data_IF_056009415966
#
_entry.id   IF_056009415966
#
_cell.length_a   1.000
_cell.length_b   1.000
_cell.length_c   1.000
_cell.angle_alpha   90.00
_cell.angle_beta   90.00
_cell.angle_gamma   90.00
#
_symmetry.space_group_name_H-M   'P 1'
#
loop_
_entity.id
_entity.type
_entity.pdbx_description
1 polymer ?
#
# COMPACT_ATOMS: atom_id res chain seq x y z
N UNK A 1 3.90 17.81 3.48
CA UNK A 1 4.81 16.88 4.33
C UNK A 1 4.74 15.93 3.06
N UNK A 2 6.13 15.17 3.64
CA UNK A 2 6.65 13.90 2.72
C UNK A 2 5.34 13.17 2.87
N UNK A 3 4.75 12.08 1.77
CA UNK A 3 3.67 10.98 1.33
C UNK A 3 2.69 11.50 2.49
N UNK A 4 2.58 12.30 3.15
CA UNK A 4 1.47 12.89 4.26
C UNK A 4 1.58 12.68 5.75
N UNK A 5 2.68 12.11 6.06
CA UNK A 5 3.39 12.70 7.70
C UNK A 5 3.47 14.21 7.80
N UNK A 6 2.23 14.37 8.53
CA UNK A 6 2.09 16.12 8.77
C UNK A 6 2.69 16.46 10.08
N UNK A 7 3.00 15.00 11.23
CA UNK A 7 3.24 15.16 12.91
C UNK A 7 4.43 15.03 12.63
N UNK A 8 4.85 16.52 13.61
CA UNK A 8 6.34 16.58 13.52
C UNK A 8 7.11 15.14 14.09
N UNK A 9 6.65 14.60 15.03
CA UNK A 9 7.07 13.57 15.84
C UNK A 9 7.54 12.76 15.03
N UNK A 10 5.86 12.42 14.04
CA UNK A 10 6.32 11.08 13.37
C UNK A 10 7.51 11.35 12.12
N UNK A 11 7.56 12.63 11.72
CA UNK A 11 8.31 12.88 10.55
C UNK A 11 9.98 12.96 11.19
N UNK A 12 9.56 13.49 12.55
CA UNK A 12 11.40 12.90 12.85
C UNK A 12 11.57 11.66 13.55
N UNK A 13 10.61 11.04 13.55
CA UNK A 13 11.25 9.44 13.80
C UNK A 13 11.33 8.63 12.78
N UNK A 14 10.10 8.99 11.95
CA UNK A 14 11.00 8.63 10.36
C UNK A 14 12.09 8.65 9.73
N UNK A 15 12.46 10.53 9.75
CA UNK A 15 13.86 10.66 9.23
C UNK A 15 14.85 9.83 9.64
N UNK A 16 15.36 9.59 10.97
CA UNK A 16 16.22 8.83 11.77
C UNK A 16 16.32 7.18 11.07
N UNK A 17 15.46 6.75 10.45
CA UNK A 17 15.28 5.58 9.81
C UNK A 17 15.24 5.27 8.50
N UNK A 18 14.88 6.33 7.35
CA UNK A 18 14.78 6.52 6.41
C UNK A 18 16.21 6.27 5.72
N UNK A 19 16.71 5.97 5.00
CA UNK A 19 17.99 5.45 4.15
C UNK A 19 17.58 6.22 2.76
N UNK A 20 18.85 6.13 1.71
CA UNK A 20 18.59 6.30 0.22
C UNK A 20 18.22 5.01 -0.37
N UNK A 21 17.18 5.32 -1.19
CA UNK A 21 17.28 4.09 -2.35
C UNK A 21 18.11 3.76 -2.64
N UNK A 22 18.63 2.90 -3.24
CA UNK A 22 19.96 2.45 -4.41
C UNK A 22 19.25 2.48 -5.99
N UNK A 23 19.42 3.68 -6.72
CA UNK A 23 19.14 4.05 -8.20
C UNK A 23 18.37 2.55 -8.99
N UNK A 24 19.62 1.65 -8.99
CA UNK A 24 19.42 0.14 -9.28
C UNK A 24 18.45 -0.47 -9.17
N UNK A 25 17.69 -0.21 -8.04
CA UNK A 25 16.54 -0.97 -7.62
C UNK A 25 14.90 -0.25 -8.63
N UNK A 26 15.72 0.71 -9.51
CA UNK A 26 14.34 1.20 -10.40
C UNK A 26 14.58 1.03 -11.90
N UNK A 27 15.90 0.64 -11.92
CA UNK A 27 16.32 0.72 -13.51
C UNK A 27 16.69 -0.95 -13.76
N UNK A 28 16.78 -1.84 -12.50
CA UNK A 28 16.89 -2.99 -12.54
C UNK A 28 15.83 -4.05 -13.62
N UNK A 29 15.82 -4.42 -15.12
CA UNK A 29 14.38 -5.16 -15.47
C UNK A 29 13.61 -6.32 -14.64
N UNK A 30 12.62 -6.11 -14.38
CA UNK A 30 12.15 -7.39 -13.56
C UNK A 30 11.41 -8.26 -14.65
N UNK A 31 12.50 -9.45 -14.32
CA UNK A 31 12.22 -11.23 -15.36
C UNK A 31 10.58 -11.98 -14.61
N UNK A 32 9.34 -11.64 -15.00
CA UNK A 32 8.75 -12.60 -14.08
C UNK A 32 7.96 -14.16 -14.57
N UNK A 33 8.14 -15.07 -14.26
CA UNK A 33 7.64 -16.19 -14.82
C UNK A 33 6.60 -16.63 -14.86
N UNK A 34 5.61 -15.61 -14.40
CA UNK A 34 4.22 -16.00 -14.88
C UNK A 34 3.66 -16.45 -13.54
N UNK A 35 4.55 -17.10 -12.27
CA UNK A 35 4.01 -17.28 -11.16
C UNK A 35 3.16 -16.71 -10.26
N UNK A 36 3.20 -15.41 -10.19
CA UNK A 36 2.53 -14.59 -9.44
C UNK A 36 1.09 -14.40 -10.19
N UNK A 37 0.86 -14.89 -11.06
CA UNK A 37 -0.98 -14.68 -11.47
C UNK A 37 -1.69 -15.61 -11.11
N UNK A 38 -1.29 -16.53 -10.57
CA UNK A 38 -1.93 -17.40 -9.55
C UNK A 38 -1.95 -17.18 -8.13
N UNK A 39 -1.46 -16.30 -7.77
CA UNK A 39 -1.74 -15.77 -6.65
C UNK A 39 -2.98 -15.01 -6.18
N UNK A 40 -3.82 -15.21 -5.72
CA UNK A 40 -4.90 -14.25 -5.50
C UNK A 40 -4.59 -13.43 -4.89
N UNK A 41 -5.08 -11.95 -5.36
CA UNK A 41 -4.61 -10.69 -4.82
C UNK A 41 -5.52 -9.19 -4.53
N UNK A 42 -5.34 -8.94 -3.42
CA UNK A 42 -6.34 -7.36 -3.34
C UNK A 42 -5.39 -6.05 -3.51
N UNK A 43 -5.75 -5.33 -4.65
CA UNK A 43 -4.68 -3.97 -3.77
C UNK A 43 -6.05 -3.05 -2.84
N UNK A 44 -5.05 -2.98 -1.92
CA UNK A 44 -5.08 -2.01 -1.14
C UNK A 44 -4.94 -0.78 -1.32
N UNK A 45 -5.42 0.76 -1.29
CA UNK A 45 -5.00 1.56 -1.99
C UNK A 45 -5.54 2.82 -1.32
N UNK A 46 -4.64 4.12 -1.01
CA UNK A 46 -4.97 5.54 -0.39
C UNK A 46 -5.94 5.89 -1.59
N UNK A 47 -6.54 7.05 -0.70
CA UNK A 47 -7.56 8.27 -1.22
C UNK A 47 -7.08 9.53 -0.72
N UNK A 48 -6.64 10.42 -1.10
CA UNK A 48 -6.81 11.16 -2.70
C UNK A 48 -5.69 10.44 -2.85
N UNK A 49 -5.57 9.37 -4.06
CA UNK A 49 -4.41 9.13 -4.78
C UNK A 49 -3.36 9.42 -5.23
N UNK A 50 -2.09 9.17 -4.31
CA UNK A 50 -0.71 9.81 -4.82
C UNK A 50 0.00 9.43 -6.73
N UNK A 51 -0.53 7.83 -6.66
CA UNK A 51 -0.51 7.40 -8.00
C UNK A 51 -2.10 6.58 -8.25
N UNK A 52 -1.89 5.86 -9.58
CA UNK A 52 -2.74 5.22 -9.87
C UNK A 52 -2.90 4.02 -9.75
N UNK A 53 -3.14 3.61 -8.25
CA UNK A 53 -2.82 2.61 -7.69
C UNK A 53 -3.89 1.68 -7.86
N UNK A 54 -4.86 2.10 -7.78
CA UNK A 54 -6.53 1.40 -8.04
C UNK A 54 -6.75 1.14 -9.72
N UNK A 55 -6.12 1.76 -10.42
CA UNK A 55 -5.89 1.15 -12.32
C UNK A 55 -4.70 0.09 -12.16
N UNK A 56 -3.51 0.28 -11.23
CA UNK A 56 -2.80 -0.46 -11.44
C UNK A 56 -3.48 -2.07 -10.92
N UNK A 57 -4.17 -2.24 -9.86
CA UNK A 57 -4.67 -3.26 -9.33
C UNK A 57 -5.23 -3.83 -10.07
N UNK A 58 -6.70 -3.52 -10.90
CA UNK A 58 -7.54 -3.33 -11.81
C UNK A 58 -6.45 -4.14 -12.94
N UNK A 59 -5.53 -3.56 -13.60
CA UNK A 59 -5.14 -3.98 -14.88
C UNK A 59 -4.35 -5.32 -14.58
N UNK A 60 -4.11 -5.97 -13.26
CA UNK A 60 -3.46 -7.22 -13.21
C UNK A 60 -4.92 -8.03 -12.98
N UNK A 61 -6.29 -7.33 -12.54
CA UNK A 61 -6.87 -8.32 -12.25
C UNK A 61 -7.42 -8.95 -10.56
N UNK A 62 -6.95 -7.46 -9.42
CA UNK A 62 -6.89 -7.56 -8.41
C UNK A 62 -8.46 -6.91 -8.15
N UNK A 63 -8.95 -7.64 -7.09
CA UNK A 63 -10.07 -6.43 -6.10
C UNK A 63 -9.32 -5.03 -5.64
N UNK A 64 -9.86 -4.49 -5.74
CA UNK A 64 -9.24 -3.23 -5.01
C UNK A 64 -10.62 -2.62 -4.30
N UNK A 65 -9.22 -2.27 -2.64
CA UNK A 65 -9.89 -1.55 -1.85
C UNK A 65 -9.40 -0.17 -1.42
N UNK A 66 -10.08 0.77 -1.09
CA UNK A 66 -9.99 1.79 -1.33
C UNK A 66 -9.70 2.17 0.00
N UNK A 67 -8.46 2.97 0.72
CA UNK A 67 -8.65 3.20 2.25
C UNK A 67 -8.40 4.91 2.52
N UNK A 68 -9.37 5.99 3.27
CA UNK A 68 -9.53 6.87 3.22
C UNK A 68 -8.04 7.72 3.99
N UNK A 69 -6.99 8.04 3.28
CA UNK A 69 -5.78 8.19 4.18
C UNK A 69 -4.43 8.76 2.84
N UNK A 70 -3.36 9.19 3.88
CA UNK A 70 -2.48 9.67 3.30
C UNK A 70 -1.68 8.53 2.82
N UNK A 71 -0.58 8.55 2.17
CA UNK A 71 0.14 7.39 1.38
C UNK A 71 0.82 6.78 2.05
N UNK A 72 1.43 7.51 3.36
CA UNK A 72 2.02 6.45 4.29
C UNK A 72 0.84 6.08 5.42
N UNK A 73 -0.15 6.03 4.76
CA UNK A 73 -1.12 5.27 6.05
C UNK A 73 -0.87 4.06 7.02
N UNK A 74 -0.03 3.29 6.80
CA UNK A 74 0.37 2.37 7.56
C UNK A 74 1.56 3.23 8.59
N UNK A 75 1.97 4.20 8.89
CA UNK A 75 2.93 4.84 9.83
C UNK A 75 1.90 6.28 10.54
N UNK A 76 0.55 6.50 9.80
CA UNK A 76 -0.34 7.64 10.22
C UNK A 76 -1.89 7.12 10.89
N UNK A 77 -2.01 5.84 10.50
CA UNK A 77 -3.33 5.59 10.85
C UNK A 77 -2.59 3.58 11.00
N UNK A 78 -1.91 3.00 11.76
CA UNK A 78 -1.84 1.52 11.55
C UNK A 78 -3.00 0.97 11.86
N UNK A 79 -4.02 1.20 12.85
CA UNK A 79 -5.01 0.40 13.08
C UNK A 79 -6.44 0.42 11.97
N UNK A 80 -6.33 1.46 10.82
CA UNK A 80 -7.16 1.39 9.67
C UNK A 80 -6.79 0.43 8.94
N UNK A 81 -5.36 0.34 8.99
CA UNK A 81 -4.45 -0.97 8.15
C UNK A 81 -4.77 -1.94 8.68
N UNK A 82 -4.50 -2.21 9.91
CA UNK A 82 -4.89 -3.73 10.35
C UNK A 82 -6.18 -4.37 10.35
N UNK A 83 -7.28 -3.35 10.18
CA UNK A 83 -8.19 -3.57 10.09
C UNK A 83 -8.65 -3.86 8.82
N UNK A 84 -8.60 -2.88 7.60
CA UNK A 84 -8.90 -3.62 6.74
C UNK A 84 -7.55 -4.71 5.66
N UNK A 85 -6.23 -5.18 6.35
CA UNK A 85 -6.33 -5.84 6.04
C UNK A 85 -7.03 -7.38 6.63
N UNK A 86 -7.38 -7.21 7.71
CA UNK A 86 -8.07 -8.42 7.95
C UNK A 86 -9.20 -8.55 7.25
N UNK A 87 -10.04 -7.49 7.03
CA UNK A 87 -11.53 -7.92 6.88
C UNK A 87 -11.50 -7.71 4.89
N UNK A 88 -9.88 -7.64 4.33
CA UNK A 88 -9.81 -8.31 3.09
C UNK A 88 -8.99 -9.66 2.70
N UNK A 89 -8.11 -10.23 3.89
CA UNK A 89 -8.07 -11.77 4.06
C UNK A 89 -8.78 -12.30 4.46
N UNK A 90 -10.30 -12.20 5.29
CA UNK A 90 -11.55 -12.86 5.37
C UNK A 90 -12.67 -12.26 4.66
N UNK A 91 -12.49 -12.33 3.31
CA UNK A 91 -13.88 -11.70 2.37
C UNK A 91 -15.28 -13.04 2.47
N UNK A 92 -15.16 -13.99 3.65
CA UNK A 92 -16.42 -14.60 4.47
C UNK A 92 -16.67 -14.41 5.31
N UNK A 93 -16.39 -13.29 6.84
CA UNK A 93 -17.00 -13.47 7.88
C UNK A 93 -17.49 -12.42 8.17
N UNK A 94 -16.94 -11.36 7.50
CA UNK A 94 -17.76 -9.99 7.35
C UNK A 94 -19.75 -10.05 7.05
N UNK A 95 -20.06 -10.42 8.04
CA UNK A 95 -21.52 -10.03 8.38
C UNK A 95 -22.22 -11.50 9.04
N UNK A 96 -22.03 -11.96 10.41
CA UNK A 96 -22.99 -12.54 11.04
C UNK A 96 -22.87 -11.54 12.65
#
# INVERSE_FOLDING_TARGET
AAFGVTDPDQAAWLAERLRPQPLRTFTEPTRLGGAVGRVPGTAVHCRPPTYPFERFGESVGYATRAVDGPHDVPLTDPELVARTLLEVACPGESSR
#
